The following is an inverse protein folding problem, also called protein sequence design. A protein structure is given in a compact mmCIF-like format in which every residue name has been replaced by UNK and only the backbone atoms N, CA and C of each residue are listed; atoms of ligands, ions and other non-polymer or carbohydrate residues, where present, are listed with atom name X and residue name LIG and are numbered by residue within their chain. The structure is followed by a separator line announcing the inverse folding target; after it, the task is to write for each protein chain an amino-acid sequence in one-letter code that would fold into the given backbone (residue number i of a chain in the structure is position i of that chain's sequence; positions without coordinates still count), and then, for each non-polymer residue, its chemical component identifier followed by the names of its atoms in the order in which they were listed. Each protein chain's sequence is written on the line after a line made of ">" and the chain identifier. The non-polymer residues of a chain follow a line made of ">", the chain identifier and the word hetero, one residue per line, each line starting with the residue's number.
data_IF_997899467823
#
_entry.id   IF_997899467823
#
_cell.length_a   1.000
_cell.length_b   1.000
_cell.length_c   1.000
_cell.angle_alpha   90.00
_cell.angle_beta   90.00
_cell.angle_gamma   90.00
#
_symmetry.space_group_name_H-M   'P 1'
#
loop_
_entity.id
_entity.type
_entity.pdbx_description
1 polymer ?
#
# COMPACT_ATOMS: atom_id res chain seq x y z
N UNK A 1 9.17 57.62 55.69
CA UNK A 1 9.33 57.22 54.76
C UNK A 1 10.24 57.10 54.48
N UNK A 2 10.75 55.48 54.64
CA UNK A 2 12.51 55.17 54.16
C UNK A 2 12.23 53.92 53.65
N UNK A 3 11.89 53.66 52.43
CA UNK A 3 12.37 53.02 51.56
C UNK A 3 13.06 51.36 51.50
N UNK A 4 12.31 50.43 51.64
CA UNK A 4 12.78 49.31 51.09
C UNK A 4 13.09 48.77 49.77
N UNK A 5 14.21 49.27 49.63
CA UNK A 5 15.26 49.03 48.28
C UNK A 5 16.90 48.22 48.31
N UNK A 6 16.57 47.24 48.66
CA UNK A 6 18.20 46.60 48.72
C UNK A 6 17.83 45.16 48.91
N UNK A 7 17.25 44.73 47.55
CA UNK A 7 17.40 43.10 47.69
C UNK A 7 17.32 42.64 46.27
N UNK A 8 17.23 43.22 45.16
CA UNK A 8 17.33 42.64 43.61
C UNK A 8 18.41 42.89 43.02
N UNK A 9 19.33 43.33 43.56
CA UNK A 9 20.90 43.39 42.79
C UNK A 9 21.61 42.32 42.82
N UNK A 10 21.66 41.58 44.27
CA UNK A 10 22.52 40.23 44.40
C UNK A 10 22.03 38.91 43.66
N UNK A 11 20.61 39.44 43.78
CA UNK A 11 19.88 37.75 42.97
C UNK A 11 20.28 37.53 41.25
N UNK A 12 20.77 38.98 40.54
CA UNK A 12 21.16 39.02 39.16
C UNK A 12 22.54 39.00 38.76
N UNK A 13 22.92 39.13 39.79
CA UNK A 13 24.71 38.83 39.82
C UNK A 13 25.26 37.64 40.02
N UNK A 14 24.45 37.04 40.59
CA UNK A 14 24.55 35.03 40.73
C UNK A 14 23.95 34.45 39.38
N UNK A 15 23.16 35.11 39.16
CA UNK A 15 22.35 34.46 37.66
C UNK A 15 23.22 34.84 36.70
N UNK A 16 23.83 36.05 36.64
CA UNK A 16 24.91 36.48 35.43
C UNK A 16 25.88 35.48 35.40
N UNK A 17 26.60 35.37 36.21
CA UNK A 17 27.68 34.67 37.29
C UNK A 17 27.63 32.65 36.66
N UNK A 18 26.04 33.07 36.77
CA UNK A 18 25.87 30.91 36.49
C UNK A 18 25.46 31.48 34.83
N UNK A 19 25.36 32.28 34.68
CA UNK A 19 24.84 32.16 32.82
C UNK A 19 26.35 32.19 32.14
N UNK A 20 27.14 32.72 32.82
CA UNK A 20 28.36 33.09 31.74
C UNK A 20 29.28 31.76 32.35
N UNK A 21 29.09 30.80 33.03
CA UNK A 21 29.93 29.49 33.44
C UNK A 21 28.76 28.75 32.88
N UNK A 22 27.54 28.51 32.89
CA UNK A 22 26.67 27.66 32.60
C UNK A 22 25.93 27.53 31.08
N UNK A 23 26.28 29.08 30.38
CA UNK A 23 25.24 29.43 29.20
C UNK A 23 25.65 29.02 28.15
N UNK A 24 27.15 27.97 27.85
CA UNK A 24 27.20 27.30 26.54
C UNK A 24 26.72 25.86 27.06
N UNK A 25 26.65 25.24 28.30
CA UNK A 25 26.26 24.07 28.52
C UNK A 25 24.47 24.02 28.30
N UNK A 26 24.08 24.86 29.06
CA UNK A 26 22.35 25.22 28.74
C UNK A 26 21.83 25.54 27.16
N UNK A 27 23.19 26.32 26.26
CA UNK A 27 23.00 26.46 24.67
C UNK A 27 22.67 25.09 23.76
N UNK A 28 23.50 24.34 24.70
CA UNK A 28 24.28 23.33 24.03
C UNK A 28 23.02 22.18 24.44
N UNK A 29 22.21 21.93 25.62
CA UNK A 29 21.25 21.18 26.64
C UNK A 29 19.99 21.65 25.12
N UNK A 30 19.19 23.07 25.28
CA UNK A 30 18.88 23.33 24.29
C UNK A 30 18.33 23.05 22.99
N UNK A 31 20.09 23.24 22.15
CA UNK A 31 19.97 22.62 21.04
C UNK A 31 20.06 21.29 21.02
N UNK A 32 20.23 20.66 21.68
CA UNK A 32 19.84 19.06 21.74
C UNK A 32 18.72 18.34 21.88
N UNK A 33 18.12 19.56 22.84
CA UNK A 33 16.42 19.61 22.81
C UNK A 33 15.28 19.32 21.54
N UNK A 34 15.94 20.19 21.05
CA UNK A 34 15.58 21.03 19.79
C UNK A 34 15.70 19.40 18.92
N UNK A 35 16.76 19.49 18.68
CA UNK A 35 17.17 18.00 17.48
C UNK A 35 16.04 17.06 17.90
N UNK A 36 16.09 16.61 19.03
CA UNK A 36 15.49 15.15 19.59
C UNK A 36 13.71 15.53 19.35
N UNK A 37 13.73 16.85 19.64
CA UNK A 37 12.48 16.86 19.64
C UNK A 37 11.40 17.21 17.92
N UNK A 38 12.45 18.06 17.23
CA UNK A 38 12.43 17.69 15.47
C UNK A 38 12.40 16.14 15.36
N UNK A 39 13.21 14.85 15.76
CA UNK A 39 13.83 13.53 14.94
C UNK A 39 12.43 13.00 15.62
N UNK A 40 11.73 13.36 16.62
CA UNK A 40 11.25 12.61 17.94
C UNK A 40 9.49 13.11 17.68
N UNK A 41 9.58 14.53 16.84
CA UNK A 41 7.90 15.14 17.11
C UNK A 41 7.36 14.17 15.82
N UNK A 42 6.31 14.64 16.39
CA UNK A 42 4.82 13.96 15.37
C UNK A 42 4.83 13.95 13.85
N UNK A 43 6.21 14.64 13.37
CA UNK A 43 6.55 14.64 11.80
C UNK A 43 7.76 14.74 11.73
N UNK A 44 8.62 13.66 12.64
CA UNK A 44 9.79 13.77 12.27
C UNK A 44 10.15 12.72 11.32
N UNK A 45 11.39 12.71 11.14
CA UNK A 45 11.91 12.06 9.60
C UNK A 45 11.41 10.53 9.72
N UNK A 46 11.06 9.96 11.01
CA UNK A 46 11.18 8.20 10.96
C UNK A 46 9.75 7.66 10.08
N UNK A 47 8.60 9.20 10.58
CA UNK A 47 7.51 9.05 10.42
C UNK A 47 7.34 9.02 8.83
N UNK A 48 8.03 10.36 8.72
CA UNK A 48 8.07 10.29 7.05
C UNK A 48 8.29 9.43 6.09
N UNK A 49 9.33 8.82 6.46
CA UNK A 49 10.09 7.56 5.81
C UNK A 49 8.89 6.26 5.61
N UNK A 50 8.32 6.02 6.75
CA UNK A 50 7.22 4.92 7.18
C UNK A 50 6.13 5.22 6.00
N UNK A 51 5.77 6.51 6.15
CA UNK A 51 4.21 7.06 5.29
C UNK A 51 4.81 7.10 3.63
N UNK A 52 5.96 7.43 3.43
CA UNK A 52 6.72 7.36 2.19
C UNK A 52 6.43 5.85 1.75
N UNK A 53 6.90 4.67 2.49
CA UNK A 53 7.00 3.11 2.34
C UNK A 53 5.45 2.98 2.01
N UNK A 54 4.46 3.25 2.62
CA UNK A 54 3.08 3.37 2.87
C UNK A 54 2.76 3.64 1.46
N UNK A 55 2.87 4.87 1.11
CA UNK A 55 2.55 5.56 -0.13
C UNK A 55 3.35 4.53 -1.80
N UNK A 56 4.30 4.00 -1.61
CA UNK A 56 4.66 3.33 -2.56
C UNK A 56 4.12 2.01 -2.47
N UNK A 57 4.20 1.75 -1.52
CA UNK A 57 3.18 0.06 -1.64
C UNK A 57 1.76 0.08 -2.29
N UNK A 58 0.95 1.25 -1.46
CA UNK A 58 -0.30 1.15 -2.05
C UNK A 58 -0.46 1.87 -3.35
N UNK A 59 0.82 2.71 -3.80
CA UNK A 59 0.11 2.42 -5.54
C UNK A 59 0.95 2.03 -6.47
N UNK A 60 1.80 0.93 -5.87
CA UNK A 60 2.30 -0.41 -6.13
C UNK A 60 0.93 -1.62 -6.72
N UNK A 61 0.04 -1.54 -5.60
CA UNK A 61 -1.12 -2.45 -5.19
C UNK A 61 -2.34 -1.99 -6.54
N UNK A 62 -2.36 -0.47 -6.45
CA UNK A 62 -3.26 0.04 -7.53
C UNK A 62 -2.61 -0.09 -8.85
N UNK A 63 -1.19 -0.11 -9.26
CA UNK A 63 -0.92 -0.96 -10.83
C UNK A 63 -1.46 -1.83 -10.60
N UNK A 64 -1.14 -2.55 -10.30
CA UNK A 64 -1.52 -4.25 -10.20
C UNK A 64 -2.42 -4.71 -10.34
N UNK A 65 -3.67 -3.94 -9.39
CA UNK A 65 -5.32 -4.53 -9.68
C UNK A 65 -5.29 -3.41 -11.03
N UNK A 66 -5.07 -2.80 -11.10
CA UNK A 66 -5.19 -1.84 -13.05
C UNK A 66 -5.13 -2.67 -14.00
N UNK A 67 -3.67 -3.44 -13.74
CA UNK A 67 -3.32 -4.21 -15.39
C UNK A 67 -4.81 -5.52 -15.24
N UNK A 68 -4.82 -5.76 -13.78
CA UNK A 68 -5.86 -7.15 -13.41
C UNK A 68 -7.26 -6.89 -13.90
N UNK A 69 -7.31 -5.50 -13.89
CA UNK A 69 -8.98 -4.88 -14.08
C UNK A 69 -8.88 -5.04 -16.08
N UNK A 70 -7.85 -4.44 -16.48
CA UNK A 70 -8.05 -4.39 -17.99
C UNK A 70 -7.45 -5.79 -18.47
N UNK A 71 -7.02 -6.82 -17.85
CA UNK A 71 -7.12 -8.64 -18.58
C UNK A 71 -8.53 -9.10 -18.27
N UNK A 72 -8.72 -8.82 -17.63
CA UNK A 72 -10.17 -9.58 -17.39
C UNK A 72 -11.42 -8.53 -17.90
N UNK A 73 -11.25 -7.22 -17.98
CA UNK A 73 -11.90 -6.63 -18.88
C UNK A 73 -12.19 -6.85 -20.25
N UNK A 74 -11.01 -6.72 -20.86
CA UNK A 74 -10.45 -8.04 -22.28
C UNK A 74 -10.66 -9.34 -23.03
N UNK A 75 -10.81 -10.48 -21.35
CA UNK A 75 -11.39 -11.75 -21.00
C UNK A 75 -12.99 -11.73 -21.12
N UNK A 76 -13.61 -10.82 -20.66
CA UNK A 76 -15.38 -10.46 -20.36
C UNK A 76 -15.25 -10.05 -22.01
N UNK A 77 -14.50 -9.42 -22.65
CA UNK A 77 -14.71 -8.82 -24.15
C UNK A 77 -14.90 -9.40 -24.75
N UNK A 78 -13.44 -10.89 -24.88
CA UNK A 78 -13.68 -11.82 -25.43
C UNK A 78 -14.66 -13.16 -25.52
N UNK A 79 -14.99 -13.10 -24.19
CA UNK A 79 -15.74 -13.99 -23.99
C UNK A 79 -16.87 -13.88 -24.63
N UNK A 80 -17.50 -12.32 -24.81
CA UNK A 80 -18.84 -11.60 -24.91
C UNK A 80 -18.88 -11.49 -26.56
N UNK A 81 -17.87 -11.15 -27.45
CA UNK A 81 -17.97 -11.36 -28.66
C UNK A 81 -17.62 -12.27 -29.42
N UNK A 82 -17.41 -13.48 -28.74
CA UNK A 82 -17.60 -14.48 -29.75
C UNK A 82 -18.27 -15.56 -28.91
N UNK A 83 -19.61 -15.68 -29.18
CA UNK A 83 -20.58 -16.99 -29.12
C UNK A 83 -20.01 -18.47 -28.98
N UNK A 84 -19.44 -18.46 -29.69
CA UNK A 84 -18.56 -20.10 -30.12
C UNK A 84 -17.67 -20.27 -28.72
N UNK A 85 -16.66 -19.58 -28.05
CA UNK A 85 -16.36 -19.46 -26.75
C UNK A 85 -17.79 -19.73 -25.37
N UNK A 86 -18.29 -19.25 -25.38
CA UNK A 86 -19.52 -19.23 -24.44
C UNK A 86 -20.21 -21.10 -24.29
N UNK A 87 -20.48 -20.97 -26.08
CA UNK A 87 -21.41 -22.11 -25.72
C UNK A 87 -20.57 -23.71 -26.25
N UNK A 88 -19.18 -23.65 -26.15
CA UNK A 88 -18.32 -24.52 -25.68
C UNK A 88 -17.60 -24.92 -24.58
N UNK A 89 -17.99 -23.80 -23.36
CA UNK A 89 -17.80 -23.79 -22.03
C UNK A 89 -19.11 -24.50 -21.01
N UNK A 90 -20.52 -23.85 -21.97
CA UNK A 90 -21.87 -24.35 -21.90
C UNK A 90 -22.23 -25.80 -22.26
N UNK A 91 -21.51 -26.35 -22.90
CA UNK A 91 -21.59 -27.40 -23.32
C UNK A 91 -20.55 -28.52 -22.99
N UNK A 92 -19.34 -28.31 -22.66
CA UNK A 92 -18.53 -28.66 -22.30
C UNK A 92 -18.19 -28.92 -20.98
N UNK A 93 -18.22 -28.07 -20.06
CA UNK A 93 -17.85 -27.90 -18.73
C UNK A 93 -19.54 -27.79 -17.93
N UNK A 94 -20.78 -27.20 -18.44
CA UNK A 94 -22.08 -26.77 -18.04
C UNK A 94 -22.62 -28.40 -18.24
N UNK A 95 -22.57 -28.60 -19.61
CA UNK A 95 -23.63 -29.60 -19.99
C UNK A 95 -25.10 -28.97 -20.04
N UNK A 96 -24.82 -27.91 -20.77
CA UNK A 96 -26.31 -27.11 -21.02
C UNK A 96 -26.37 -27.34 -22.60
N UNK A 97 -27.43 -27.24 -22.91
CA UNK A 97 -27.64 -27.40 -24.76
C UNK A 97 -28.86 -26.44 -25.47
N UNK A 98 -29.10 -26.11 -26.32
CA UNK A 98 -30.53 -25.08 -26.57
C UNK A 98 -31.82 -25.93 -26.43
N UNK A 99 -32.61 -24.87 -26.27
CA UNK A 99 -34.34 -25.42 -26.15
C UNK A 99 -34.08 -26.43 -27.39
N UNK A 100 -34.42 -27.83 -27.50
CA UNK A 100 -34.78 -28.86 -28.82
C UNK A 100 -33.36 -29.40 -29.26
N UNK A 101 -32.35 -29.33 -28.67
CA UNK A 101 -31.42 -30.20 -28.99
C UNK A 101 -31.25 -31.41 -27.77
N UNK A 102 -30.21 -32.38 -27.80
CA UNK A 102 -30.05 -33.43 -27.11
C UNK A 102 -29.06 -33.52 -26.34
N UNK A 103 -28.54 -34.13 -25.51
CA UNK A 103 -26.88 -34.26 -24.94
C UNK A 103 -26.49 -35.47 -25.11
N UNK A 104 -25.85 -36.14 -25.99
CA UNK A 104 -25.74 -37.66 -26.24
C UNK A 104 -24.39 -37.67 -25.43
N UNK A 105 -24.31 -38.88 -24.21
CA UNK A 105 -22.96 -39.11 -23.10
C UNK A 105 -22.40 -40.59 -24.15
N UNK A 106 -21.25 -40.00 -24.94
CA UNK A 106 -20.65 -41.68 -25.17
C UNK A 106 -20.33 -42.26 -24.08
N UNK A 107 -20.78 -43.54 -23.70
CA UNK A 107 -19.58 -44.48 -23.07
C UNK A 107 -18.49 -44.68 -23.20
N UNK A 108 -16.89 -44.55 -22.59
CA UNK A 108 -15.52 -44.36 -22.67
C UNK A 108 -15.79 -46.06 -23.40
N UNK A 109 -16.46 -46.81 -23.06
CA UNK A 109 -15.92 -48.34 -23.54
C UNK A 109 -16.85 -48.59 -25.20
N UNK A 110 -17.13 -47.39 -25.52
CA UNK A 110 -17.45 -46.85 -27.22
C UNK A 110 -16.72 -45.87 -27.92
N UNK A 111 -15.94 -45.32 -26.99
CA UNK A 111 -14.94 -44.49 -27.64
C UNK A 111 -14.00 -44.88 -28.66
N UNK A 112 -14.12 -45.00 -29.82
CA UNK A 112 -12.84 -45.38 -30.63
C UNK A 112 -12.03 -44.78 -30.76
N UNK A 113 -10.96 -45.66 -30.65
CA UNK A 113 -9.44 -44.63 -30.64
C UNK A 113 -9.25 -43.81 -32.20
N UNK A 114 -9.13 -42.51 -30.95
CA UNK A 114 -8.87 -41.93 -32.18
C UNK A 114 -7.89 -41.93 -33.30
N UNK A 115 -7.83 -41.93 -34.64
CA UNK A 115 -6.85 -42.58 -35.20
C UNK A 115 -6.31 -40.72 -35.59
N UNK A 116 -4.57 -41.64 -35.63
CA UNK A 116 -3.46 -40.62 -35.19
C UNK A 116 -3.63 -39.81 -36.70
N UNK A 117 -3.85 -40.56 -37.83
CA UNK A 117 -3.56 -39.92 -39.38
C UNK A 117 -4.00 -38.53 -39.93
N UNK A 118 -5.31 -37.79 -39.16
CA UNK A 118 -5.59 -37.00 -39.34
C UNK A 118 -5.39 -35.48 -38.85
N UNK A 119 -3.97 -35.25 -38.87
CA UNK A 119 -3.90 -33.92 -38.75
C UNK A 119 -3.00 -33.38 -40.21
N UNK A 120 -3.92 -32.49 -40.61
CA UNK A 120 -3.13 -31.17 -41.53
C UNK A 120 -1.81 -30.57 -41.21
#
# INVERSE_FOLDING_TARGET
>A
MGSAKLKKTDASEGAAAFLRQHGATLLGLLLLALVVHDIFGTHGYLAMRRTQQEIKKVKADIEQLDKENVQLGDEVKDLKSDPRKIEKIARDELGLAKPGEVIIKIPQSQQLPANPASRP
#
